data_IF_102620034000
#
_entry.id   IF_102620034000
#
_cell.length_a   1.000
_cell.length_b   1.000
_cell.length_c   1.000
_cell.angle_alpha   90.00
_cell.angle_beta   90.00
_cell.angle_gamma   90.00
#
_symmetry.space_group_name_H-M   'P 1'
#
loop_
_entity.id
_entity.type
_entity.pdbx_description
1 polymer ?
#
# COMPACT_ATOMS: atom_id res chain seq x y z
N UNK A 1 -2.93 -5.12 9.05
CA UNK A 1 -3.72 -5.18 8.22
C UNK A 1 -5.10 -5.08 9.05
N UNK A 2 -6.59 -4.84 8.31
CA UNK A 2 -7.39 -4.92 9.32
C UNK A 2 -7.97 -6.05 9.97
N UNK A 3 -7.39 -7.18 9.56
CA UNK A 3 -7.36 -8.34 10.27
C UNK A 3 -6.83 -8.46 11.68
N UNK A 4 -5.47 -8.28 11.57
CA UNK A 4 -4.65 -8.24 12.99
C UNK A 4 -5.22 -7.03 13.94
N UNK A 5 -5.34 -6.05 13.62
CA UNK A 5 -5.85 -4.96 14.72
C UNK A 5 -7.51 -5.41 14.76
N UNK A 6 -8.29 -6.03 14.27
CA UNK A 6 -9.75 -6.03 14.63
C UNK A 6 -9.51 -7.70 15.71
N UNK A 7 -8.77 -8.38 15.47
CA UNK A 7 -8.59 -9.62 16.54
C UNK A 7 -7.59 -8.77 17.90
N UNK A 8 -6.49 -8.43 17.60
CA UNK A 8 -5.43 -8.23 18.83
C UNK A 8 -5.76 -6.30 19.74
N UNK A 9 -6.65 -5.67 18.46
CA UNK A 9 -6.08 -4.20 19.43
C UNK A 9 -5.47 -3.40 18.93
N UNK A 10 -4.88 -2.17 20.10
CA UNK A 10 -3.94 -1.31 19.97
C UNK A 10 -2.44 -2.14 20.65
N UNK A 11 -2.75 -3.05 21.68
CA UNK A 11 -2.16 -3.74 22.48
C UNK A 11 -1.20 -4.54 21.34
N UNK A 12 -1.93 -5.17 19.88
CA UNK A 12 -1.30 -5.70 19.15
C UNK A 12 -0.42 -5.02 18.16
N UNK A 13 -0.06 -3.61 18.20
CA UNK A 13 0.74 -3.46 17.69
C UNK A 13 1.55 -2.96 18.36
N UNK A 14 1.63 -2.31 19.62
CA UNK A 14 2.60 -2.43 21.12
C UNK A 14 3.85 -3.86 21.22
N UNK A 15 2.55 -5.14 20.90
CA UNK A 15 3.09 -6.10 20.66
C UNK A 15 4.79 -6.31 20.01
N UNK A 16 4.08 -5.84 18.59
CA UNK A 16 5.18 -6.12 17.51
C UNK A 16 6.25 -4.71 17.83
N UNK A 17 6.49 -3.80 18.65
CA UNK A 17 7.49 -3.07 18.67
C UNK A 17 8.92 -3.50 19.23
N UNK A 18 8.07 -4.68 19.96
CA UNK A 18 9.59 -5.47 20.42
C UNK A 18 10.69 -6.25 19.55
N UNK A 19 10.14 -6.02 18.08
CA UNK A 19 11.00 -6.11 17.02
C UNK A 19 11.95 -5.35 16.65
N UNK A 20 11.54 -4.13 16.92
CA UNK A 20 12.39 -2.96 16.46
C UNK A 20 12.71 -3.42 15.03
N UNK A 21 11.39 -3.69 14.57
CA UNK A 21 11.58 -3.47 12.89
C UNK A 21 10.25 -2.13 12.73
N UNK A 22 10.84 -1.11 11.54
CA UNK A 22 9.38 -0.65 11.16
C UNK A 22 7.81 -1.05 10.79
N UNK A 23 7.17 -0.32 11.65
CA UNK A 23 5.59 -1.18 11.30
C UNK A 23 4.93 -0.09 10.21
N UNK A 24 4.42 -0.88 9.46
CA UNK A 24 3.54 -0.69 8.68
C UNK A 24 1.48 -0.98 8.73
N UNK A 25 0.90 -0.15 9.53
CA UNK A 25 -0.91 0.22 9.53
C UNK A 25 -1.18 0.45 8.74
N UNK A 26 -1.31 -1.07 7.89
CA UNK A 26 -2.25 -0.90 6.84
C UNK A 26 -3.86 -0.83 7.07
N UNK A 27 -4.91 0.37 7.08
CA UNK A 27 -5.59 0.89 7.89
C UNK A 27 -6.52 1.44 6.53
N UNK A 28 -6.09 1.55 5.22
CA UNK A 28 -6.49 2.28 3.87
C UNK A 28 -7.84 3.12 4.57
N UNK A 29 -7.32 4.05 5.22
CA UNK A 29 -8.20 4.68 6.54
C UNK A 29 -8.68 5.98 4.76
N UNK A 30 -10.48 5.62 5.30
CA UNK A 30 -11.01 6.70 4.26
C UNK A 30 -12.07 7.21 5.28
N UNK A 31 -12.10 8.55 5.71
CA UNK A 31 -13.53 9.47 6.14
C UNK A 31 -12.82 11.25 5.56
N UNK A 32 -14.00 11.39 6.47
CA UNK A 32 -13.92 12.59 6.85
C UNK A 32 -12.57 13.43 7.04
N UNK A 33 -12.19 15.25 6.63
CA UNK A 33 -11.02 15.73 7.13
C UNK A 33 -10.52 15.20 8.73
N UNK A 34 -11.71 15.87 9.79
CA UNK A 34 -10.95 16.00 11.17
C UNK A 34 -10.83 14.51 11.46
N UNK A 35 -11.57 13.49 11.26
CA UNK A 35 -11.35 11.93 11.14
C UNK A 35 -9.69 11.19 10.63
N UNK A 36 -9.97 12.13 9.65
CA UNK A 36 -8.54 11.37 8.74
C UNK A 36 -7.36 12.10 9.72
N UNK A 37 -7.19 13.48 9.79
CA UNK A 37 -6.40 14.17 10.82
C UNK A 37 -5.72 13.64 11.87
N UNK A 38 -7.34 13.07 12.74
CA UNK A 38 -7.46 12.79 13.88
C UNK A 38 -6.37 11.06 14.06
N UNK A 39 -6.54 10.79 13.27
CA UNK A 39 -6.42 9.30 12.64
C UNK A 39 -4.62 9.49 12.54
N UNK A 40 -4.21 10.18 11.59
CA UNK A 40 -2.67 10.75 11.56
C UNK A 40 -2.09 10.77 12.42
N UNK A 41 -2.79 11.44 13.73
CA UNK A 41 -1.97 12.30 14.63
C UNK A 41 -1.88 11.16 15.68
N UNK A 42 -3.18 10.49 15.71
CA UNK A 42 -3.19 9.37 17.17
C UNK A 42 -2.13 8.24 16.75
N UNK A 43 -1.62 8.31 15.77
CA UNK A 43 -0.54 7.21 15.21
C UNK A 43 0.93 7.62 15.80
N UNK A 44 0.90 8.79 16.34
CA UNK A 44 2.72 9.21 16.11
C UNK A 44 2.70 8.17 17.75
N UNK A 45 1.73 7.92 18.45
CA UNK A 45 2.00 7.47 19.37
C UNK A 45 2.14 5.97 20.45
N UNK A 46 1.90 5.32 18.68
CA UNK A 46 1.50 3.73 18.72
C UNK A 46 3.54 3.28 18.35
N UNK A 47 4.06 3.88 17.80
CA UNK A 47 5.53 3.16 17.14
C UNK A 47 5.35 2.91 15.75
N UNK A 48 4.01 3.77 15.02
CA UNK A 48 3.91 2.97 13.48
C UNK A 48 5.21 3.94 12.24
N UNK A 49 5.66 3.53 11.63
CA UNK A 49 6.46 3.89 10.94
C UNK A 49 5.69 4.29 9.34
N UNK A 50 4.41 4.08 9.03
CA UNK A 50 4.01 3.79 7.97
C UNK A 50 2.41 3.44 8.21
N UNK A 51 1.88 4.30 7.66
CA UNK A 51 -0.16 3.56 7.60
C UNK A 51 -0.55 4.59 5.96
N UNK A 52 -1.24 3.44 5.76
CA UNK A 52 -1.89 3.69 4.62
C UNK A 52 -3.77 4.34 4.65
N UNK A 53 -3.16 5.40 3.87
CA UNK A 53 -4.54 6.23 3.79
C UNK A 53 -4.97 5.83 1.99
N UNK A 54 -6.74 6.46 1.87
CA UNK A 54 -7.11 5.81 0.61
C UNK A 54 -7.17 7.68 0.27
N UNK A 55 -6.97 7.42 -1.42
CA UNK A 55 -6.75 8.43 -1.80
C UNK A 55 -7.80 9.31 -2.54
N UNK A 56 -8.78 8.36 -2.55
CA UNK A 56 -10.00 9.16 -2.65
C UNK A 56 -10.33 9.90 -1.57
N UNK A 57 -9.85 10.39 -0.73
CA UNK A 57 -10.01 11.39 0.66
C UNK A 57 -9.61 12.60 -0.60
N UNK A 58 -10.27 13.73 -0.55
CA UNK A 58 -9.91 15.21 -1.32
C UNK A 58 -8.50 15.25 -0.75
N UNK A 59 -7.93 15.99 -1.81
CA UNK A 59 -6.63 16.36 -1.94
C UNK A 59 -6.45 17.07 -0.54
N UNK A 60 -7.18 18.00 -0.43
CA UNK A 60 -6.81 18.90 1.24
C UNK A 60 -7.00 17.96 2.37
N UNK A 61 -7.93 16.90 2.45
CA UNK A 61 -7.93 16.01 3.64
C UNK A 61 -6.71 15.39 3.24
N UNK A 62 -5.64 15.14 2.83
CA UNK A 62 -4.48 14.35 2.38
C UNK A 62 -3.27 15.33 2.65
N UNK A 63 -3.45 16.62 2.29
CA UNK A 63 -2.24 17.63 2.92
C UNK A 63 -2.45 17.97 4.62
N UNK A 64 -3.43 17.37 4.83
CA UNK A 64 -3.76 17.75 6.24
C UNK A 64 -3.15 16.95 7.16
N UNK A 65 -3.93 15.57 6.57
CA UNK A 65 -3.42 14.52 7.12
C UNK A 65 -1.64 14.21 7.01
N UNK A 66 -1.18 14.53 5.68
CA UNK A 66 0.72 14.76 5.94
C UNK A 66 1.19 15.57 7.22
N UNK A 67 0.26 16.76 6.96
CA UNK A 67 0.99 17.54 7.80
C UNK A 67 0.70 17.24 9.47
N UNK A 68 -0.57 16.27 10.24
CA UNK A 68 -0.44 15.79 11.08
C UNK A 68 0.34 14.60 11.48
N UNK A 69 0.38 13.86 10.54
CA UNK A 69 1.48 12.73 10.67
C UNK A 69 2.59 12.66 11.42
N UNK A 70 3.46 13.73 11.69
CA UNK A 70 4.56 14.00 12.43
C UNK A 70 5.61 13.37 11.71
N UNK A 71 6.24 11.93 11.43
CA UNK A 71 7.24 11.69 11.44
C UNK A 71 6.67 10.45 10.43
N UNK A 72 5.53 10.08 10.37
CA UNK A 72 4.97 8.85 10.12
C UNK A 72 4.65 8.57 8.52
N UNK A 73 5.03 7.96 7.63
CA UNK A 73 5.41 8.54 6.16
C UNK A 73 3.85 7.35 5.74
N UNK A 74 3.02 8.70 5.53
CA UNK A 74 1.95 8.10 4.80
C UNK A 74 1.59 7.25 3.39
N UNK A 75 0.90 6.70 3.36
CA UNK A 75 1.29 5.77 1.75
C UNK A 75 -0.53 5.96 1.66
N UNK A 76 -0.46 6.37 0.39
CA UNK A 76 -1.78 6.51 -0.74
C UNK A 76 -2.26 4.97 -1.38
N UNK A 77 -3.23 4.64 -1.00
CA UNK A 77 -4.33 3.51 -2.14
C UNK A 77 -4.78 4.55 -2.76
N UNK A 78 -4.18 3.75 -3.73
CA UNK A 78 -4.88 4.14 -5.55
C UNK A 78 -6.23 3.22 -5.52
N UNK A 79 -6.49 2.41 -6.59
CA UNK A 79 -7.28 1.87 -7.01
C UNK A 79 -7.11 0.33 -6.60
N UNK A 80 -8.23 -0.16 -5.50
CA UNK A 80 -8.20 -1.34 -5.31
C UNK A 80 -7.29 -2.72 -6.49
N UNK A 81 -6.42 -3.58 -6.21
CA UNK A 81 -6.01 -4.55 -6.65
C UNK A 81 -7.08 -5.46 -7.25
N UNK A 82 -7.66 -5.68 -6.64
CA UNK A 82 -9.25 -6.70 -7.06
C UNK A 82 -9.52 -5.98 -7.72
N UNK A 83 -9.60 -4.55 -8.01
CA UNK A 83 -10.94 -3.87 -9.20
C UNK A 83 -10.82 -4.04 -10.36
N UNK A 84 -11.89 -4.47 -11.54
CA UNK A 84 -11.60 -3.96 -13.13
C UNK A 84 -12.60 -2.28 -13.32
N UNK A 85 -12.23 -2.32 -14.62
CA UNK A 85 -12.83 -1.19 -15.05
C UNK A 85 -14.23 -1.20 -14.90
N UNK A 86 -14.83 -3.01 -15.17
CA UNK A 86 -16.50 -3.14 -14.74
C UNK A 86 -16.71 -2.67 -13.38
N UNK A 87 -15.68 -2.58 -12.16
CA UNK A 87 -16.17 -2.35 -10.84
C UNK A 87 -15.93 -0.87 -10.93
N UNK A 88 -14.90 -0.43 -11.24
CA UNK A 88 -14.97 1.25 -11.09
C UNK A 88 -16.40 2.00 -12.01
N UNK A 89 -16.99 1.40 -13.02
CA UNK A 89 -18.14 1.83 -13.90
C UNK A 89 -19.41 1.60 -12.87
N UNK A 90 -19.31 0.16 -12.34
CA UNK A 90 -20.08 0.28 -11.47
C UNK A 90 -20.45 0.99 -9.90
N UNK A 91 -19.09 1.81 -9.93
CA UNK A 91 -18.92 2.39 -8.58
C UNK A 91 -19.66 4.02 -9.51
N UNK A 92 -19.72 4.56 -11.07
CA UNK A 92 -20.28 5.46 -11.78
C UNK A 92 -18.80 6.63 -12.22
N UNK A 93 -17.56 5.55 -11.69
CA UNK A 93 -16.61 6.15 -12.33
C UNK A 93 -16.38 5.89 -13.51
N UNK A 94 -16.02 7.49 -14.47
CA UNK A 94 -16.35 7.14 -15.90
C UNK A 94 -15.04 6.95 -16.66
N UNK A 95 -13.99 6.99 -15.63
CA UNK A 95 -12.47 5.97 -16.42
C UNK A 95 -12.19 4.47 -16.37
N UNK A 96 -11.15 3.95 -17.14
CA UNK A 96 -10.71 3.23 -16.59
C UNK A 96 -9.90 2.60 -15.61
N UNK A 97 -9.16 1.95 -15.45
CA UNK A 97 -8.74 1.34 -14.03
C UNK A 97 -7.11 2.47 -14.32
N UNK A 98 -6.51 2.45 -15.21
CA UNK A 98 -5.39 2.96 -15.56
C UNK A 98 -5.26 4.14 -15.43
N UNK A 99 -6.26 5.00 -16.33
CA UNK A 99 -6.76 6.66 -16.16
C UNK A 99 -7.31 7.00 -14.84
N UNK A 100 -7.55 5.94 -14.00
CA UNK A 100 -8.62 6.57 -12.47
C UNK A 100 -6.58 6.46 -11.47
N UNK A 101 -6.18 5.54 -11.94
CA UNK A 101 -4.96 5.14 -11.02
C UNK A 101 -3.77 6.74 -11.55
N UNK A 102 -4.05 6.85 -12.95
CA UNK A 102 -3.05 8.15 -13.29
C UNK A 102 -3.44 9.30 -12.42
N UNK A 103 -4.78 9.73 -12.13
CA UNK A 103 -5.45 10.94 -11.60
C UNK A 103 -4.71 11.04 -10.34
N UNK A 104 -5.35 9.40 -9.34
CA UNK A 104 -5.02 9.37 -7.97
C UNK A 104 -3.53 10.17 -7.57
N UNK A 105 -2.50 9.30 -8.45
CA UNK A 105 -1.26 9.48 -8.35
C UNK A 105 -0.64 11.00 -8.14
N UNK A 106 -1.54 11.41 -9.34
CA UNK A 106 -1.11 13.32 -8.94
C UNK A 106 -1.58 14.07 -7.96
N UNK A 107 -2.96 13.33 -7.45
CA UNK A 107 -3.46 13.55 -6.33
C UNK A 107 -2.35 13.50 -5.42
N UNK A 108 -2.07 12.17 -5.19
CA UNK A 108 -0.84 11.84 -4.05
C UNK A 108 0.39 12.55 -3.90
N UNK A 109 1.20 12.76 -5.22
CA UNK A 109 2.36 13.53 -5.05
C UNK A 109 2.16 14.72 -4.97
N UNK A 110 1.14 15.65 -5.41
CA UNK A 110 0.12 16.74 -4.87
C UNK A 110 0.56 16.76 -3.40
N UNK A 111 -0.24 16.19 -2.69
CA UNK A 111 -0.53 16.21 -1.12
C UNK A 111 0.48 15.96 -0.46
N UNK A 112 1.64 15.73 -1.01
CA UNK A 112 3.32 14.94 -0.46
C UNK A 112 2.88 13.75 0.55
N UNK A 113 2.01 13.34 -0.37
CA UNK A 113 2.37 11.76 0.21
C UNK A 113 3.95 11.01 -0.06
N UNK A 114 4.12 10.24 0.98
CA UNK A 114 5.49 9.40 1.00
C UNK A 114 5.41 8.10 -0.44
N UNK A 115 4.36 7.94 -0.29
CA UNK A 115 4.38 6.76 -1.04
C UNK A 115 2.87 6.01 -1.49
N UNK A 116 2.82 5.05 -2.65
CA UNK A 116 1.75 4.30 -3.13
C UNK A 116 1.42 2.53 -2.72
N UNK A 117 0.80 2.41 -2.73
CA UNK A 117 0.05 1.01 -3.00
C UNK A 117 -0.01 1.10 -4.35
N UNK A 118 -0.04 0.06 -4.65
CA UNK A 118 -0.36 0.31 -6.38
C UNK A 118 0.10 -1.00 -7.11
N UNK A 119 -0.56 -2.05 -8.14
CA UNK A 119 -0.09 -3.05 -9.06
C UNK A 119 1.28 -2.80 -9.53
N UNK A 120 1.66 -3.77 -9.76
CA UNK A 120 3.35 -4.03 -10.37
C UNK A 120 2.94 -3.52 -11.67
N UNK A 121 2.05 -3.75 -12.58
CA UNK A 121 1.44 -2.77 -13.83
C UNK A 121 1.76 -1.65 -13.99
N UNK A 122 1.38 -0.81 -12.74
CA UNK A 122 1.21 0.36 -13.33
C UNK A 122 2.47 1.14 -12.49
N UNK A 123 3.32 0.65 -12.18
CA UNK A 123 4.94 1.24 -11.18
C UNK A 123 5.30 1.78 -12.19
N UNK A 124 5.58 1.20 -13.79
CA UNK A 124 6.11 2.49 -14.86
C UNK A 124 5.54 3.72 -14.54
N UNK A 125 4.48 3.25 -14.92
CA UNK A 125 3.67 4.86 -15.19
C UNK A 125 3.42 5.31 -14.31
N UNK A 126 3.79 4.70 -13.20
CA UNK A 126 3.87 6.13 -11.75
C UNK A 126 4.96 6.84 -11.36
N UNK A 127 6.59 6.46 -11.83
CA UNK A 127 7.66 6.44 -11.87
C UNK A 127 7.85 7.10 -13.04
N UNK A 128 7.00 7.35 -14.28
CA UNK A 128 7.40 8.50 -15.10
C UNK A 128 6.49 9.86 -14.28
N UNK A 129 5.17 9.74 -13.78
CA UNK A 129 4.49 10.98 -13.49
C UNK A 129 4.89 11.13 -11.93
N UNK A 130 5.54 10.36 -11.01
CA UNK A 130 5.79 11.14 -9.81
C UNK A 130 6.59 10.24 -9.30
N UNK A 131 7.92 10.62 -9.81
CA UNK A 131 9.40 9.49 -9.34
C UNK A 131 9.61 9.17 -8.25
N UNK A 132 9.04 10.53 -7.66
CA UNK A 132 9.82 10.75 -6.35
C UNK A 132 8.63 9.91 -5.26
N UNK A 133 7.48 9.02 -5.23
CA UNK A 133 6.44 8.61 -4.87
C UNK A 133 7.14 7.03 -4.72
N UNK A 134 7.43 6.37 -3.37
CA UNK A 134 7.99 5.17 -3.17
C UNK A 134 6.68 4.25 -3.56
N UNK A 135 6.58 3.25 -4.64
CA UNK A 135 6.00 2.03 -4.79
C UNK A 135 5.70 0.92 -4.02
N UNK A 136 4.54 0.92 -3.38
CA UNK A 136 4.55 -0.91 -2.11
C UNK A 136 3.59 -1.46 -3.37
N UNK A 137 4.10 -2.72 -3.66
CA UNK A 137 3.48 -3.41 -4.79
C UNK A 137 2.84 -4.42 -4.16
N UNK A 138 1.75 -4.77 -3.82
CA UNK A 138 0.91 -5.86 -3.34
C UNK A 138 0.82 -7.02 -4.74
N UNK A 139 0.21 -8.62 -4.47
CA UNK A 139 0.09 -9.41 -5.76
C UNK A 139 0.92 -9.76 -6.41
N UNK A 140 2.75 -9.83 -5.54
CA UNK A 140 3.65 -10.82 -5.52
C UNK A 140 3.64 -12.06 -5.89
N UNK A 141 3.88 -13.24 -6.81
CA UNK A 141 4.19 -14.53 -6.29
C UNK A 141 5.34 -15.27 -6.73
N UNK A 142 5.59 -16.14 -6.35
CA UNK A 142 7.02 -16.84 -6.34
C UNK A 142 6.38 -17.78 -8.47
N UNK A 143 7.33 -17.98 -9.08
CA UNK A 143 6.71 -18.19 -10.54
C UNK A 143 5.95 -19.75 -10.52
N UNK A 144 6.36 -20.62 -9.40
CA UNK A 144 5.89 -21.65 -9.43
C UNK A 144 4.64 -22.13 -8.95
N UNK A 145 4.21 -20.69 -8.02
CA UNK A 145 2.70 -20.56 -7.97
C UNK A 145 1.65 -20.46 -8.86
N UNK A 146 1.09 -21.11 -9.95
CA UNK A 146 0.23 -21.12 -10.73
C UNK A 146 -1.13 -21.52 -9.97
N UNK A 147 -1.57 -19.87 -9.52
CA UNK A 147 -3.18 -20.18 -8.93
C UNK A 147 -4.06 -19.01 -9.41
N UNK A 148 -5.01 -18.91 -10.38
CA UNK A 148 -5.89 -18.21 -10.63
C UNK A 148 -6.12 -16.46 -10.62
N UNK A 149 -4.88 -15.70 -10.48
CA UNK A 149 -4.88 -14.43 -10.14
C UNK A 149 -3.99 -14.09 -11.51
N UNK A 150 -5.07 -13.49 -12.88
CA UNK A 150 -4.64 -12.82 -14.39
C UNK A 150 -3.81 -11.91 -14.22
N UNK A 151 -2.72 -11.22 -13.36
CA UNK A 151 -2.06 -10.02 -12.71
C UNK A 151 -1.13 -10.24 -11.65
N UNK A 152 -0.51 -11.15 -11.44
CA UNK A 152 0.80 -11.63 -10.84
C UNK A 152 2.11 -11.55 -11.58
N UNK A 153 2.83 -10.79 -11.10
CA UNK A 153 4.40 -10.94 -11.13
C UNK A 153 5.18 -11.34 -10.24
N UNK A 154 6.26 -11.93 -11.00
CA UNK A 154 7.20 -12.53 -9.91
C UNK A 154 7.93 -11.13 -8.87
N UNK A 155 8.66 -10.94 -7.83
CA UNK A 155 9.28 -10.39 -7.16
C UNK A 155 10.62 -9.34 -7.92
N UNK A 156 11.25 -10.54 -8.70
CA UNK A 156 12.26 -10.42 -9.86
C UNK A 156 11.52 -8.91 -10.51
N UNK A 157 10.83 -9.36 -11.74
CA UNK A 157 9.72 -8.39 -12.23
C UNK A 157 9.46 -7.37 -11.72
N UNK A 158 8.81 -7.56 -10.63
CA UNK A 158 8.57 -6.32 -9.77
C UNK A 158 9.05 -5.15 -9.65
N UNK A 159 10.46 -5.75 -9.04
CA UNK A 159 11.70 -4.72 -8.67
C UNK A 159 12.45 -4.45 -10.00
N UNK A 160 12.08 -5.24 -11.09
CA UNK A 160 12.21 -4.35 -12.42
C UNK A 160 11.83 -3.32 -13.01
N UNK A 161 10.64 -3.04 -12.47
CA UNK A 161 9.87 -2.53 -12.85
C UNK A 161 9.63 -1.30 -12.15
N UNK A 162 10.23 -1.13 -11.09
CA UNK A 162 10.51 0.38 -10.32
C UNK A 162 10.00 -0.26 -8.73
N UNK A 163 9.29 -1.61 -8.44
CA UNK A 163 9.01 -1.37 -7.25
C UNK A 163 10.05 -1.25 -6.09
N UNK A 164 9.84 -0.22 -5.10
CA UNK A 164 10.60 0.26 -4.12
C UNK A 164 10.30 -0.93 -2.85
N UNK A 165 9.00 -1.15 -2.59
CA UNK A 165 8.48 -2.33 -1.70
C UNK A 165 7.90 -3.53 -1.93
N UNK A 166 7.78 -4.60 -2.03
CA UNK A 166 6.94 -5.85 -2.28
C UNK A 166 6.70 -5.87 -0.68
N UNK A 167 4.41 -5.95 -0.73
CA UNK A 167 3.71 -6.59 0.28
C UNK A 167 3.29 -8.16 -0.49
N UNK A 168 4.44 -8.58 0.72
CA UNK A 168 4.05 -10.53 0.41
C UNK A 168 2.93 -10.46 1.70
N UNK A 169 2.00 -11.11 1.24
CA UNK A 169 1.18 -11.91 2.25
C UNK A 169 0.81 -13.24 2.22
N UNK A 170 0.24 -13.57 1.82
CA UNK A 170 -0.18 -15.53 1.28
C UNK A 170 1.66 -16.25 1.14
N UNK A 171 1.96 -15.40 0.28
CA UNK A 171 3.20 -16.37 -0.26
C UNK A 171 4.35 -16.27 0.97
N UNK A 172 4.21 -15.35 2.11
CA UNK A 172 4.95 -15.14 2.98
C UNK A 172 4.36 -16.37 4.28
N UNK A 173 3.55 -15.79 4.50
CA UNK A 173 2.60 -16.77 5.46
C UNK A 173 2.16 -17.87 5.71
N UNK A 174 1.51 -18.42 4.33
CA UNK A 174 1.16 -19.94 4.21
C UNK A 174 2.25 -20.94 4.43
N UNK A 175 2.51 -22.21 5.44
CA UNK A 175 3.52 -23.38 5.75
C UNK A 175 4.50 -22.36 6.56
N UNK A 176 5.66 -22.70 5.88
CA UNK A 176 6.81 -22.13 6.65
C UNK A 176 7.65 -21.15 6.57
N UNK A 177 7.46 -19.39 6.84
CA UNK A 177 7.59 -18.70 6.48
C UNK A 177 8.95 -17.77 6.35
N UNK A 178 9.90 -18.69 7.34
CA UNK A 178 11.52 -18.93 7.14
C UNK A 178 11.76 -19.43 5.79
N UNK A 179 11.70 -20.45 5.05
CA UNK A 179 11.42 -20.97 4.08
C UNK A 179 11.41 -20.43 3.04
N UNK A 180 10.03 -19.49 3.22
CA UNK A 180 9.19 -18.93 2.09
C UNK A 180 10.14 -17.62 2.03
N UNK A 181 10.49 -16.88 2.85
CA UNK A 181 11.54 -15.42 2.90
C UNK A 181 12.84 -16.05 2.34
N UNK A 182 13.38 -17.11 2.14
CA UNK A 182 14.44 -17.50 1.48
C UNK A 182 14.25 -17.60 0.06
N UNK A 183 13.39 -18.29 -0.38
CA UNK A 183 12.90 -18.81 -1.28
C UNK A 183 12.56 -17.37 -2.15
N UNK A 184 11.92 -16.29 -1.67
CA UNK A 184 11.77 -14.94 -2.09
C UNK A 184 12.97 -14.40 -2.35
N UNK A 185 13.80 -14.31 -1.39
CA UNK A 185 15.18 -13.57 -1.78
C UNK A 185 16.23 -14.33 -2.68
N UNK A 186 15.69 -15.55 -3.04
CA UNK A 186 16.92 -16.21 -4.14
C UNK A 186 16.22 -15.44 -5.13
N UNK A 187 14.71 -15.51 -5.36
CA UNK A 187 13.95 -15.16 -6.92
C UNK A 187 14.28 -13.49 -7.35
N UNK A 188 15.42 -12.91 -6.18
CA UNK A 188 15.67 -11.34 -6.89
C UNK A 188 16.77 -11.41 -7.15
N UNK A 189 17.64 -12.23 -6.96
CA UNK A 189 18.78 -12.91 -7.76
C UNK A 189 19.09 -12.99 -8.63
#
# INVERSE_FOLDING_TARGET
>A
GLQYITSTGIEGIKALSKFNLPIMYDAKAFDIKNTISAFSKSLTNLGISYATVHILNSEETLKEAVKQAGNIKLIGVSVLTSFSDNDLKKLGFSNNVEKQVEILIRIASSAGLYGVVCSPKEVKMIKKIAPNLICFVPGVRLASEKHDQKRTMTPKEAITQGADYLILGRPLTSGNPRENIRKIIQSLE
#
